data_IF_672392750194
#
_entry.id   IF_672392750194
#
_cell.length_a   1.000
_cell.length_b   1.000
_cell.length_c   1.000
_cell.angle_alpha   90.00
_cell.angle_beta   90.00
_cell.angle_gamma   90.00
#
_symmetry.space_group_name_H-M   'P 1'
#
loop_
_entity.id
_entity.type
_entity.pdbx_description
1 polymer ?
#
# COMPACT_ATOMS: atom_id res chain seq x y z
N UNK A 1 -11.96 -7.97 -1.92
CA UNK A 1 -12.16 -7.18 -3.10
C UNK A 1 -12.60 -5.53 -3.06
N UNK A 2 -11.49 -4.75 -3.32
CA UNK A 2 -12.51 -3.29 -3.55
C UNK A 2 -12.55 -2.56 -4.80
N UNK A 3 -13.60 -2.12 -4.96
CA UNK A 3 -14.59 -1.27 -6.08
C UNK A 3 -14.57 -0.16 -5.65
N UNK A 4 -14.44 0.70 -6.42
CA UNK A 4 -14.44 2.37 -6.33
C UNK A 4 -15.10 2.45 -7.35
N UNK A 5 -16.69 3.50 -7.50
CA UNK A 5 -17.82 3.60 -8.23
C UNK A 5 -17.47 5.15 -8.31
N UNK A 6 -17.10 5.76 -9.02
CA UNK A 6 -17.49 7.29 -9.37
C UNK A 6 -16.89 8.41 -8.23
N UNK A 7 -15.87 7.79 -7.88
CA UNK A 7 -15.27 8.17 -6.47
C UNK A 7 -14.75 9.35 -7.32
N UNK A 8 -14.57 11.16 -6.51
CA UNK A 8 -14.19 12.14 -7.02
C UNK A 8 -13.25 12.48 -5.54
N UNK A 9 -12.33 13.22 -5.49
CA UNK A 9 -11.23 13.56 -4.89
C UNK A 9 -10.61 14.58 -4.97
N UNK A 10 -10.42 15.16 -3.43
CA UNK A 10 -10.07 16.66 -4.08
C UNK A 10 -8.90 17.28 -2.70
N UNK A 11 -7.83 17.64 -2.72
CA UNK A 11 -6.77 18.51 -2.02
C UNK A 11 -7.33 20.31 -1.68
N UNK A 12 -7.33 20.50 -0.61
CA UNK A 12 -8.64 21.63 -0.75
C UNK A 12 -9.36 21.95 -1.93
N UNK A 13 -8.64 22.94 -2.91
CA UNK A 13 -9.47 23.55 -3.96
C UNK A 13 -9.07 22.64 -5.04
N UNK A 14 -8.36 21.54 -5.24
CA UNK A 14 -6.96 21.21 -6.15
C UNK A 14 -8.31 19.81 -6.10
N UNK A 15 -8.72 20.15 -7.47
CA UNK A 15 -9.57 18.39 -7.96
C UNK A 15 -7.81 17.28 -8.32
N UNK A 16 -8.18 16.15 -7.53
CA UNK A 16 -6.88 14.91 -7.76
C UNK A 16 -7.06 14.05 -8.85
N UNK A 17 -8.53 13.50 -8.57
CA UNK A 17 -9.76 12.42 -9.11
C UNK A 17 -10.97 12.78 -9.20
N UNK A 18 -11.37 12.61 -10.45
CA UNK A 18 -12.63 12.46 -11.06
C UNK A 18 -13.39 11.68 -11.09
N UNK A 19 -14.52 11.29 -10.64
CA UNK A 19 -15.42 10.22 -11.54
C UNK A 19 -14.28 8.65 -11.73
N UNK A 20 -13.85 8.74 -11.22
CA UNK A 20 -13.16 7.27 -11.09
C UNK A 20 -13.93 5.82 -10.77
N UNK A 21 -13.45 5.26 -11.48
CA UNK A 21 -14.24 3.63 -11.42
C UNK A 21 -13.30 2.68 -11.16
N UNK A 22 -13.04 1.80 -10.78
CA UNK A 22 -12.25 0.83 -10.97
C UNK A 22 -12.48 -0.67 -9.79
N UNK A 23 -11.64 -1.47 -9.84
CA UNK A 23 -11.50 -2.69 -8.74
C UNK A 23 -10.24 -3.13 -8.55
N UNK A 24 -10.21 -3.30 -7.50
CA UNK A 24 -8.48 -4.00 -7.23
C UNK A 24 -9.20 -5.37 -6.54
N UNK A 25 -8.52 -6.02 -7.27
CA UNK A 25 -9.07 -7.52 -6.68
C UNK A 25 -8.02 -8.37 -5.97
N UNK A 26 -8.48 -9.44 -5.12
CA UNK A 26 -7.94 -10.39 -4.28
C UNK A 26 -7.00 -10.80 -4.61
N UNK A 27 -5.61 -12.11 -4.69
CA UNK A 27 -4.43 -12.61 -5.32
C UNK A 27 -3.84 -11.71 -5.66
N UNK A 28 -3.81 -10.02 -6.24
CA UNK A 28 -3.50 -9.22 -7.15
C UNK A 28 -2.01 -8.50 -5.95
N UNK A 29 -1.20 -7.96 -6.49
CA UNK A 29 -0.46 -6.46 -5.95
C UNK A 29 -0.70 -5.96 -7.27
N UNK A 30 -1.22 -4.70 -6.75
CA UNK A 30 -1.48 -3.25 -7.92
C UNK A 30 -0.49 -2.32 -7.23
N UNK A 31 0.26 -1.87 -8.42
CA UNK A 31 0.94 -0.63 -7.86
C UNK A 31 0.09 0.66 -8.53
N UNK A 32 -0.12 1.87 -7.57
CA UNK A 32 -0.58 3.01 -7.50
C UNK A 32 0.74 3.85 -8.14
N UNK A 33 0.63 3.83 -9.18
CA UNK A 33 1.59 4.71 -10.13
C UNK A 33 1.31 6.21 -10.57
N UNK A 34 2.13 6.92 -10.28
CA UNK A 34 2.17 8.27 -11.05
C UNK A 34 3.38 9.49 -10.00
N UNK A 35 2.85 10.27 -10.52
CA UNK A 35 3.76 11.66 -10.45
C UNK A 35 4.14 11.89 -8.70
N UNK A 36 4.60 12.36 -7.83
CA UNK A 36 4.46 13.28 -6.48
C UNK A 36 3.33 14.74 -6.80
N UNK A 37 2.33 14.36 -5.72
CA UNK A 37 1.41 15.27 -5.62
C UNK A 37 0.38 14.57 -6.33
N UNK A 38 -0.09 13.74 -7.03
CA UNK A 38 -1.02 13.08 -7.68
C UNK A 38 -2.71 12.89 -7.27
N UNK A 39 -2.22 13.15 -5.65
CA UNK A 39 -3.27 12.04 -5.47
C UNK A 39 -3.47 10.43 -4.76
N UNK A 40 -2.02 10.45 -5.08
CA UNK A 40 -1.83 8.50 -4.56
C UNK A 40 -2.66 7.77 -3.50
N UNK A 41 -1.63 8.80 -2.23
CA UNK A 41 -1.86 8.82 -0.59
C UNK A 41 -3.13 9.19 -0.32
N UNK A 42 -4.18 10.16 -1.26
CA UNK A 42 -4.75 10.42 -0.41
C UNK A 42 -5.89 9.28 -0.98
N UNK A 43 -6.10 8.58 -2.17
CA UNK A 43 -6.83 7.60 -2.47
C UNK A 43 -6.84 6.33 -1.46
N UNK A 44 -5.58 6.12 -1.30
CA UNK A 44 -5.01 4.84 -0.09
C UNK A 44 -5.71 5.41 1.43
N UNK A 45 -6.03 6.86 1.75
CA UNK A 45 -6.34 7.06 2.51
C UNK A 45 -7.86 7.09 2.54
N UNK A 46 -8.66 7.57 1.22
CA UNK A 46 -10.03 7.28 1.48
C UNK A 46 -10.36 5.91 1.26
N UNK A 47 -9.81 5.18 0.74
CA UNK A 47 -9.72 3.16 0.86
C UNK A 47 -10.15 3.17 2.06
N UNK A 48 -8.93 3.63 3.29
CA UNK A 48 -8.57 3.67 4.67
C UNK A 48 -9.59 4.19 5.47
N UNK A 49 -10.71 4.75 4.72
CA UNK A 49 -11.66 5.88 5.55
C UNK A 49 -10.71 6.47 6.65
N UNK A 50 -9.28 7.14 6.38
CA UNK A 50 -8.73 8.18 7.37
C UNK A 50 -8.66 9.52 5.99
N UNK A 51 -9.65 9.50 5.00
CA UNK A 51 -9.65 10.75 4.42
C UNK A 51 -10.99 10.46 3.88
N UNK A 52 -11.21 11.51 3.13
CA UNK A 52 -12.85 11.86 2.56
C UNK A 52 -12.79 11.56 0.77
N UNK A 53 -14.21 11.35 0.79
CA UNK A 53 -14.73 11.10 -0.58
C UNK A 53 -15.28 12.51 -0.72
N UNK A 54 -15.24 13.00 -2.11
CA UNK A 54 -16.56 14.19 -2.10
C UNK A 54 -17.72 13.71 -2.87
N UNK A 55 -16.82 12.63 -3.80
CA UNK A 55 -18.36 12.14 -4.68
C UNK A 55 -18.09 10.44 -5.22
N UNK A 56 -18.96 10.12 -5.26
CA UNK A 56 -19.42 8.46 -5.23
C UNK A 56 -18.95 7.75 -4.53
N UNK A 57 -18.64 6.40 -4.34
CA UNK A 57 -18.94 5.09 -3.15
C UNK A 57 -17.57 4.46 -3.25
N UNK A 58 -16.78 3.65 -2.46
CA UNK A 58 -16.18 3.11 -2.02
C UNK A 58 -16.67 1.68 -1.25
N UNK A 59 -16.64 0.32 -2.09
CA UNK A 59 -17.10 -1.29 -1.57
C UNK A 59 -15.77 -1.80 -1.33
N UNK A 60 -15.65 -2.77 0.05
CA UNK A 60 -15.22 -3.84 0.78
C UNK A 60 -15.69 -4.48 0.91
N UNK A 61 -15.37 -5.73 -0.09
CA UNK A 61 -15.98 -7.01 0.16
C UNK A 61 -17.44 -7.14 0.08
N UNK A 62 -17.67 -6.31 -1.14
CA UNK A 62 -19.14 -6.13 -1.34
C UNK A 62 -20.51 -5.40 -0.92
N UNK A 63 -20.02 -4.41 0.68
CA UNK A 63 -20.53 -3.52 1.53
C UNK A 63 -19.95 -2.39 1.53
N UNK A 64 -20.78 -1.11 1.41
CA UNK A 64 -20.48 0.02 1.14
C UNK A 64 -19.55 0.51 2.69
N UNK A 65 -18.56 1.25 2.46
CA UNK A 65 -17.22 1.47 3.24
C UNK A 65 -17.93 2.56 4.78
N UNK A 66 -18.71 3.68 4.00
CA UNK A 66 -19.27 4.11 5.13
C UNK A 66 -20.60 3.33 6.11
N UNK A 67 -20.82 2.47 5.33
CA UNK A 67 -21.43 1.68 6.79
C UNK A 67 -20.38 0.45 7.16
N UNK A 68 -19.38 0.50 7.27
CA UNK A 68 -18.72 -0.47 8.15
C UNK A 68 -18.32 0.77 9.00
N UNK A 69 -18.71 -0.38 10.86
CA UNK A 69 -17.75 0.13 11.89
C UNK A 69 -16.11 0.68 11.62
N UNK A 70 -15.82 0.78 12.23
CA UNK A 70 -13.80 1.28 12.68
C UNK A 70 -13.41 -0.09 12.90
N UNK A 71 -13.84 -0.59 13.88
CA UNK A 71 -13.69 -2.38 14.03
C UNK A 71 -13.67 -2.84 12.94
N UNK A 72 -14.77 -3.39 12.21
CA UNK A 72 -15.29 -3.86 10.90
C UNK A 72 -13.96 -3.24 9.79
N UNK A 73 -13.61 -2.81 9.80
CA UNK A 73 -12.92 -2.12 8.68
C UNK A 73 -11.74 -2.28 8.88
N UNK A 74 -11.06 -2.02 10.57
CA UNK A 74 -9.72 -2.61 10.57
C UNK A 74 -9.29 -4.14 10.39
N UNK A 75 -10.63 -4.80 10.45
CA UNK A 75 -10.45 -6.37 10.43
C UNK A 75 -10.74 -6.94 8.72
N UNK A 76 -10.07 -5.63 7.88
CA UNK A 76 -10.74 -6.02 6.48
C UNK A 76 -9.52 -5.16 5.89
N UNK A 77 -9.73 -3.96 6.28
CA UNK A 77 -7.93 -3.25 5.65
C UNK A 77 -6.61 -2.73 6.70
N UNK A 78 -5.89 -3.20 6.85
CA UNK A 78 -4.63 -2.91 7.15
C UNK A 78 -3.28 -1.48 6.14
N UNK A 79 -3.42 -0.64 6.95
CA UNK A 79 -2.91 0.80 5.89
C UNK A 79 -1.14 0.77 6.70
N UNK A 80 -0.50 0.96 5.94
CA UNK A 80 1.23 0.89 6.02
C UNK A 80 1.25 2.91 5.62
N UNK A 81 1.75 3.42 6.61
CA UNK A 81 1.77 5.02 5.79
C UNK A 81 3.92 5.09 5.97
N UNK A 82 3.98 6.21 5.28
CA UNK A 82 5.91 6.45 5.41
C UNK A 82 6.10 7.29 6.84
N UNK A 83 5.29 7.79 7.64
CA UNK A 83 5.55 8.40 8.99
C UNK A 83 6.16 7.35 9.96
N UNK A 84 7.32 8.18 10.50
CA UNK A 84 7.79 7.83 11.49
C UNK A 84 7.22 7.48 12.80
N UNK A 85 7.24 6.20 13.19
CA UNK A 85 6.54 6.15 14.94
C UNK A 85 7.85 6.56 15.85
N UNK A 86 7.60 7.69 16.19
CA UNK A 86 8.81 8.39 17.60
C UNK A 86 7.66 8.10 18.48
N UNK A 87 7.73 6.87 19.54
CA UNK A 87 7.56 6.75 20.78
C UNK A 87 8.19 6.24 21.70
N UNK A 88 8.96 6.77 22.60
CA UNK A 88 9.32 6.33 23.41
C UNK A 88 8.94 5.16 24.12
N UNK A 89 9.97 4.23 25.06
CA UNK A 89 9.87 3.19 25.81
C UNK A 89 8.91 1.96 24.60
N UNK A 90 8.76 1.94 23.33
CA UNK A 90 8.10 0.78 22.65
C UNK A 90 9.47 -0.06 22.18
N UNK A 91 8.86 -1.48 22.28
CA UNK A 91 9.38 -2.21 21.78
C UNK A 91 9.17 -2.78 20.05
N UNK A 92 9.92 -3.59 19.03
CA UNK A 92 9.05 -3.94 18.18
C UNK A 92 8.01 -4.89 18.11
N UNK A 93 8.00 -5.85 18.99
CA UNK A 93 6.72 -6.80 19.36
C UNK A 93 5.91 -5.97 19.69
N UNK A 94 5.98 -5.05 20.84
CA UNK A 94 5.12 -3.91 21.34
C UNK A 94 4.22 -3.43 19.86
N UNK A 95 5.03 -3.16 19.11
CA UNK A 95 4.51 -2.16 18.02
C UNK A 95 3.67 -3.15 16.80
N UNK A 96 4.22 -4.12 16.81
CA UNK A 96 3.96 -5.26 16.55
C UNK A 96 2.81 -6.11 16.67
N UNK A 97 2.06 -6.18 17.73
CA UNK A 97 1.23 -6.34 18.57
C UNK A 97 -0.19 -5.51 18.66
N UNK A 98 0.53 -4.24 18.23
CA UNK A 98 -0.67 -3.46 18.26
C UNK A 98 -1.31 -3.57 17.39
N UNK A 99 -0.82 -4.26 16.31
CA UNK A 99 -1.78 -5.07 15.02
C UNK A 99 -2.92 -6.06 15.49
N UNK A 100 -2.79 -6.19 16.46
CA UNK A 100 -3.89 -7.41 16.99
C UNK A 100 -5.04 -6.63 17.50
N UNK A 101 -5.08 -4.58 17.70
CA UNK A 101 -6.40 -4.01 18.34
C UNK A 101 -7.56 -4.57 17.97
N UNK A 102 -7.72 -4.88 16.82
CA UNK A 102 -9.18 -4.96 16.53
C UNK A 102 -9.79 -6.24 16.95
N UNK A 103 -8.54 -7.19 17.70
CA UNK A 103 -9.50 -8.40 18.03
C UNK A 103 -9.15 -8.60 19.81
N UNK A 104 -8.64 -8.03 20.21
CA UNK A 104 -8.68 -7.40 21.77
C UNK A 104 -9.71 -7.44 22.17
N UNK A 105 -9.73 -7.46 23.57
CA UNK A 105 -11.12 -7.02 24.33
C UNK A 105 -10.89 -5.50 24.65
N UNK A 106 -11.86 -4.66 25.39
CA UNK A 106 -11.89 -3.49 26.18
C UNK A 106 -10.28 -3.37 26.91
N UNK A 107 -9.59 -4.00 27.68
CA UNK A 107 -8.31 -3.98 28.07
C UNK A 107 -7.29 -4.76 27.22
N UNK A 108 -7.40 -4.61 26.11
CA UNK A 108 -6.37 -4.56 25.08
C UNK A 108 -5.55 -5.67 25.33
N UNK A 109 -6.43 -7.15 25.61
CA UNK A 109 -5.60 -8.03 26.56
C UNK A 109 -5.00 -9.07 25.15
N UNK A 110 -4.47 -9.68 25.27
CA UNK A 110 -3.74 -10.55 23.57
C UNK A 110 -4.48 -12.24 23.98
N UNK A 111 -4.57 -12.75 23.35
CA UNK A 111 -4.76 -14.07 23.40
C UNK A 111 -3.43 -15.06 22.86
N UNK A 112 -4.08 -16.38 23.55
CA UNK A 112 -2.61 -17.08 22.85
C UNK A 112 -2.17 -17.00 21.47
N UNK A 113 -3.31 -17.35 20.33
CA UNK A 113 -3.48 -17.29 19.49
C UNK A 113 -2.80 -16.16 18.84
N UNK A 114 -3.23 -15.02 19.32
CA UNK A 114 -2.39 -13.42 18.85
C UNK A 114 -1.23 -13.52 19.03
N UNK A 115 -0.55 -13.71 19.79
CA UNK A 115 1.16 -14.07 20.30
C UNK A 115 1.25 -14.96 18.77
N UNK A 116 1.21 -15.83 18.75
CA UNK A 116 1.82 -16.86 17.45
C UNK A 116 1.49 -15.75 16.09
N UNK A 117 0.27 -15.25 15.97
CA UNK A 117 -0.08 -14.20 14.73
C UNK A 117 0.78 -13.20 14.40
N UNK A 118 1.40 -12.51 16.06
CA UNK A 118 2.53 -11.88 15.75
C UNK A 118 4.11 -12.23 15.78
N UNK A 119 4.35 -13.56 16.02
CA UNK A 119 5.41 -14.12 15.87
C UNK A 119 5.43 -14.30 14.57
N UNK A 120 4.55 -15.13 13.54
CA UNK A 120 4.53 -14.93 12.36
C UNK A 120 4.93 -14.03 11.88
N UNK A 121 4.35 -13.29 11.75
CA UNK A 121 4.21 -11.62 10.93
C UNK A 121 5.51 -11.06 11.08
N UNK A 122 6.39 -11.48 12.54
CA UNK A 122 8.02 -10.97 12.21
C UNK A 122 8.76 -11.84 11.84
N UNK A 123 8.95 -12.81 11.41
CA UNK A 123 9.49 -13.78 10.97
C UNK A 123 9.01 -13.60 9.05
N UNK A 124 7.84 -13.48 9.24
CA UNK A 124 7.72 -13.25 7.31
C UNK A 124 8.54 -11.79 7.37
N UNK A 125 8.19 -10.75 8.02
CA UNK A 125 9.07 -9.54 7.54
C UNK A 125 10.40 -9.56 8.00
N UNK A 126 10.74 -10.68 8.91
CA UNK A 126 12.28 -11.00 8.97
C UNK A 126 12.78 -9.70 10.04
N UNK A 127 12.32 -9.53 10.95
CA UNK A 127 12.31 -8.79 12.47
C UNK A 127 12.43 -9.50 13.50
N UNK A 128 12.08 -10.72 13.35
CA UNK A 128 12.26 -11.30 14.39
C UNK A 128 13.88 -11.06 15.91
N UNK A 129 14.51 -11.11 15.20
CA UNK A 129 15.85 -10.52 16.04
C UNK A 129 15.67 -9.55 16.96
N UNK A 130 14.76 -8.23 16.14
CA UNK A 130 14.84 -7.24 16.83
C UNK A 130 13.31 -6.95 17.86
N UNK A 131 12.91 -8.61 18.12
CA UNK A 131 11.63 -8.32 18.75
C UNK A 131 11.56 -7.46 20.71
N UNK A 132 12.81 -7.28 21.22
CA UNK A 132 12.99 -6.53 21.96
C UNK A 132 14.28 -5.36 21.81
N UNK A 133 14.01 -4.75 20.63
CA UNK A 133 15.00 -3.43 20.35
C UNK A 133 13.54 -2.53 21.01
N UNK A 134 14.48 -1.23 20.85
CA UNK A 134 13.54 -0.26 20.59
C UNK A 134 13.42 -0.07 19.13
N UNK A 135 12.14 0.82 19.19
CA UNK A 135 11.66 0.95 17.61
C UNK A 135 12.55 2.49 17.49
N UNK A 136 12.65 3.35 18.59
CA UNK A 136 13.38 4.58 18.25
C UNK A 136 15.25 4.48 17.81
N UNK A 137 15.69 2.95 18.17
CA UNK A 137 16.88 2.49 18.28
C UNK A 137 17.14 2.64 16.41
N UNK A 138 16.07 2.02 15.58
CA UNK A 138 15.44 1.25 14.32
C UNK A 138 16.48 2.43 13.28
N UNK A 139 16.44 1.57 12.43
CA UNK A 139 16.96 2.55 11.00
C UNK A 139 15.51 2.67 10.00
N UNK A 140 16.01 3.60 9.42
CA UNK A 140 14.65 3.63 8.70
C UNK A 140 13.90 2.33 7.50
N UNK A 141 15.02 1.65 7.50
CA UNK A 141 14.04 0.19 6.47
C UNK A 141 13.93 -0.92 7.80
N UNK A 142 14.35 -1.07 8.85
CA UNK A 142 14.25 -1.74 10.00
C UNK A 142 12.67 -1.46 10.32
N UNK A 143 12.25 0.10 10.56
CA UNK A 143 10.95 0.43 11.12
C UNK A 143 10.30 0.30 10.06
N UNK A 144 10.52 0.51 8.56
CA UNK A 144 9.67 -0.40 7.48
C UNK A 144 9.03 -1.27 7.54
N UNK A 145 10.14 -2.68 7.92
CA UNK A 145 10.09 -3.77 7.98
C UNK A 145 8.94 -3.78 8.91
N UNK A 146 9.34 -3.54 10.29
CA UNK A 146 8.71 -3.61 11.48
C UNK A 146 7.37 -3.24 10.85
N UNK A 147 6.93 -1.60 10.76
CA UNK A 147 5.41 -1.53 10.15
C UNK A 147 4.57 -2.69 9.23
N UNK A 148 5.72 -3.41 8.51
CA UNK A 148 4.59 -4.60 7.51
C UNK A 148 4.51 -5.28 8.36
N UNK A 149 5.20 -5.63 9.26
CA UNK A 149 5.07 -6.39 10.70
C UNK A 149 3.62 -6.40 10.76
N UNK A 150 3.47 -5.32 11.67
CA UNK A 150 2.50 -4.86 12.56
C UNK A 150 1.14 -4.91 11.22
N UNK A 151 1.65 -4.81 9.97
CA UNK A 151 0.54 -4.76 8.91
C UNK A 151 -0.40 -5.88 9.11
N UNK A 152 0.71 -7.26 9.00
CA UNK A 152 0.48 -8.75 9.07
C UNK A 152 -0.03 -9.28 10.43
N UNK A 153 0.29 -8.37 11.28
CA UNK A 153 -0.10 -9.11 12.19
C UNK A 153 -1.68 -8.59 12.49
N UNK A 154 -2.19 -7.62 11.75
CA UNK A 154 -3.49 -7.04 11.63
C UNK A 154 -4.32 -8.65 11.08
N UNK A 155 -3.91 -9.30 10.53
CA UNK A 155 -4.64 -10.19 9.70
C UNK A 155 -5.63 -10.37 8.76
N UNK A 156 -5.80 -8.96 8.13
CA UNK A 156 -6.80 -8.67 7.09
C UNK A 156 -6.55 -8.83 5.41
N UNK A 157 -7.47 -9.34 4.98
CA UNK A 157 -7.62 -9.64 3.33
C UNK A 157 -7.07 -8.28 2.88
N UNK A 158 -6.69 -7.12 2.95
CA UNK A 158 -6.43 -6.25 2.22
C UNK A 158 -5.22 -5.09 2.74
N UNK A 159 -4.30 -5.04 1.87
CA UNK A 159 -2.97 -4.06 2.44
C UNK A 159 -2.85 -3.06 1.77
N UNK A 160 -2.81 -1.76 2.33
CA UNK A 160 -2.78 -0.43 1.35
C UNK A 160 -1.54 -0.24 1.96
N UNK A 161 -0.19 0.30 1.43
CA UNK A 161 0.75 0.75 1.63
C UNK A 161 1.05 2.11 0.33
N UNK A 162 1.63 2.85 1.48
CA UNK A 162 1.53 4.31 1.15
C UNK A 162 3.60 4.30 0.84
N UNK A 163 3.61 4.47 -0.36
CA UNK A 163 5.20 4.46 -0.63
C UNK A 163 6.20 3.82 0.40
N UNK A 164 5.77 2.26 0.43
CA UNK A 164 6.58 1.36 0.78
C UNK A 164 8.27 1.45 0.50
N UNK A 165 8.77 2.19 -0.16
CA UNK A 165 9.89 1.43 -0.95
C UNK A 165 10.98 3.11 -0.47
N UNK A 166 9.89 3.62 0.63
CA UNK A 166 11.08 5.05 0.72
C UNK A 166 11.88 4.59 1.41
N UNK A 167 12.85 5.39 1.24
CA UNK A 167 14.26 4.96 2.56
C UNK A 167 14.77 3.37 2.56
N UNK A 168 14.41 2.57 1.43
CA UNK A 168 15.32 1.74 1.18
C UNK A 168 16.31 1.55 0.41
N UNK A 169 17.45 1.22 0.58
CA UNK A 169 18.23 0.55 -0.60
C UNK A 169 17.59 -0.20 -1.94
N UNK A 170 18.09 -0.14 -2.92
CA UNK A 170 17.61 -1.09 -4.07
C UNK A 170 17.61 -2.58 -3.72
N UNK A 171 18.49 -3.37 -3.62
CA UNK A 171 18.34 -4.77 -3.00
C UNK A 171 16.98 -4.92 -1.96
N UNK A 172 16.43 -4.00 -0.61
CA UNK A 172 15.62 -4.34 0.06
C UNK A 172 14.21 -4.19 -0.60
N UNK A 173 14.25 -2.98 -1.28
CA UNK A 173 13.27 -2.71 -2.40
C UNK A 173 12.70 -4.06 -2.92
N UNK A 174 13.62 -5.01 -3.74
CA UNK A 174 12.84 -5.72 -4.71
C UNK A 174 12.35 -7.56 -3.24
N UNK A 175 13.34 -7.08 -2.31
CA UNK A 175 12.95 -8.01 -1.40
C UNK A 175 11.64 -7.92 -0.55
N UNK A 176 11.53 -6.45 -0.14
CA UNK A 176 10.07 -6.11 0.02
C UNK A 176 8.89 -6.42 -0.23
N UNK A 177 8.93 -6.18 -2.03
CA UNK A 177 8.30 -5.97 -3.42
C UNK A 177 8.02 -7.69 -3.23
N UNK A 178 8.82 -8.31 -3.53
CA UNK A 178 9.33 -9.81 -3.60
C UNK A 178 8.22 -10.65 -2.44
N UNK A 179 8.23 -9.92 -1.18
CA UNK A 179 7.42 -9.95 -0.37
C UNK A 179 6.35 -10.18 -0.11
N UNK A 180 5.62 -8.73 -0.87
CA UNK A 180 4.46 -8.04 -1.12
C UNK A 180 3.47 -9.24 -2.19
N UNK A 181 4.19 -9.65 -3.09
CA UNK A 181 4.09 -10.29 -4.39
C UNK A 181 3.64 -11.99 -3.72
N UNK A 182 4.22 -12.49 -2.53
CA UNK A 182 3.89 -13.83 -2.06
C UNK A 182 2.59 -13.61 -1.43
N UNK A 183 2.83 -12.69 -0.76
CA UNK A 183 1.03 -12.66 0.07
C UNK A 183 0.01 -12.23 -0.57
N UNK A 184 0.00 -11.41 -1.50
CA UNK A 184 -0.64 -11.89 -2.71
C UNK A 184 -1.27 -12.99 -3.21
N UNK A 185 -0.25 -13.36 -3.70
CA UNK A 185 -0.36 -14.92 -4.87
C UNK A 185 -0.91 -16.11 -4.09
N UNK A 186 -0.05 -16.41 -2.73
CA UNK A 186 0.18 -17.50 -2.20
C UNK A 186 -0.74 -17.43 -0.57
N UNK A 187 -0.96 -16.33 0.04
CA UNK A 187 -1.89 -15.87 0.89
C UNK A 187 -3.20 -15.26 0.06
N UNK A 188 -3.67 -15.25 -0.96
CA UNK A 188 -4.72 -14.41 -1.56
C UNK A 188 -4.69 -13.02 -1.03
N UNK A 189 -4.07 -12.13 -0.55
CA UNK A 189 -4.35 -10.89 -0.17
C UNK A 189 -4.28 -9.99 -1.47
N UNK A 190 -4.85 -8.63 -1.16
CA UNK A 190 -4.96 -8.05 -2.44
C UNK A 190 -4.73 -6.67 -1.57
N UNK A 191 -3.04 -5.98 -2.42
CA UNK A 191 -2.22 -5.57 -2.02
C UNK A 191 -2.15 -4.35 -3.26
N UNK A 192 -2.37 -3.45 -2.53
CA UNK A 192 -1.78 -2.05 -3.19
C UNK A 192 -1.25 -1.17 -2.82
N UNK A 193 0.36 -0.94 -3.19
CA UNK A 193 1.05 0.12 -2.94
C UNK A 193 1.39 1.40 -3.55
N UNK A 194 1.09 2.67 -3.29
CA UNK A 194 1.60 3.34 -4.21
C UNK A 194 3.08 3.74 -4.51
N UNK A 195 3.79 4.43 -5.58
CA UNK A 195 4.98 4.43 -5.84
C UNK A 195 5.58 5.75 -6.93
N UNK A 196 6.27 6.09 -6.90
CA UNK A 196 6.77 6.93 -8.39
C UNK A 196 7.70 6.48 -8.99
N UNK A 197 8.25 5.22 -8.94
CA UNK A 197 9.26 4.20 -8.99
C UNK A 197 8.89 3.40 -10.26
N UNK A 198 8.75 3.38 -11.62
CA UNK A 198 8.80 2.94 -12.38
C UNK A 198 9.08 1.54 -12.60
N UNK A 199 10.70 0.94 -12.27
CA UNK A 199 10.83 -0.24 -12.98
C UNK A 199 10.35 -1.19 -11.26
N UNK A 200 10.11 -0.61 -10.87
CA UNK A 200 9.66 -1.35 -9.32
C UNK A 200 7.68 -1.31 -10.20
N UNK A 201 7.42 -0.40 -10.58
CA UNK A 201 6.09 -0.86 -10.83
C UNK A 201 5.60 -2.09 -11.77
N UNK A 202 6.39 -2.05 -12.76
CA UNK A 202 6.82 -2.43 -14.11
C UNK A 202 7.37 -4.11 -13.77
N UNK A 203 8.15 -4.46 -13.00
CA UNK A 203 8.88 -5.66 -12.89
C UNK A 203 8.17 -6.42 -11.86
N UNK A 204 7.35 -5.94 -10.71
CA UNK A 204 6.81 -6.45 -9.63
C UNK A 204 5.18 -6.72 -9.73
N UNK A 205 4.59 -5.49 -10.74
CA UNK A 205 3.34 -5.31 -9.90
C UNK A 205 2.27 -5.99 -11.21
N UNK A 206 1.33 -6.86 -10.78
CA UNK A 206 0.38 -7.73 -11.28
C UNK A 206 -0.52 -6.71 -12.22
N UNK A 207 -0.88 -5.52 -12.16
CA UNK A 207 -1.42 -4.80 -12.32
C UNK A 207 -1.08 -3.12 -12.00
N UNK A 208 -1.23 -2.53 -12.87
CA UNK A 208 -0.60 -0.73 -13.16
C UNK A 208 -1.97 0.33 -12.66
N UNK A 209 -2.18 0.89 -11.67
CA UNK A 209 -3.18 1.86 -11.26
C UNK A 209 -2.77 3.31 -11.47
N UNK A 210 -2.35 3.90 -12.70
CA UNK A 210 -1.60 5.26 -13.07
C UNK A 210 -2.22 6.21 -12.76
N UNK A 211 -2.11 7.19 -12.35
CA UNK A 211 -2.57 8.20 -11.41
C UNK A 211 -2.36 9.56 -12.59
N UNK A 212 -2.95 9.80 -13.32
CA UNK A 212 -3.24 11.26 -14.34
C UNK A 212 -4.22 12.33 -14.27
N UNK A 213 -3.87 12.70 -12.97
CA UNK A 213 -4.94 13.85 -12.30
C UNK A 213 -5.69 14.58 -13.59
N UNK A 214 -6.89 14.35 -13.63
CA UNK A 214 -7.74 14.38 -12.98
C UNK A 214 -8.26 12.51 -13.24
N UNK A 215 -7.48 12.01 -13.85
CA UNK A 215 -7.87 10.50 -14.07
C UNK A 215 -7.25 9.08 -13.63
N UNK A 216 -7.43 8.12 -13.66
CA UNK A 216 -7.07 6.94 -13.02
C UNK A 216 -7.30 5.78 -14.06
N UNK A 217 -6.35 4.96 -14.46
CA UNK A 217 -6.20 4.25 -15.48
C UNK A 217 -5.43 2.97 -15.05
N UNK A 218 -6.44 2.21 -14.74
CA UNK A 218 -6.08 0.64 -14.06
C UNK A 218 -6.03 -0.74 -14.87
N UNK A 219 -4.85 -1.20 -15.26
CA UNK A 219 -4.60 -2.04 -16.24
C UNK A 219 -3.24 -3.07 -16.00
N UNK A 220 -3.95 -4.40 -16.22
CA UNK A 220 -2.89 -5.38 -16.33
C UNK A 220 -1.26 -4.41 -16.32
N UNK A 221 -0.19 -5.31 -16.09
CA UNK A 221 1.00 -4.58 -15.92
C UNK A 221 0.90 -4.63 -17.82
N UNK A 222 1.18 -6.26 -17.82
CA UNK A 222 1.81 -5.65 -20.27
C UNK A 222 0.50 -4.89 -20.68
N UNK A 223 -0.52 -4.61 -20.26
CA UNK A 223 -0.92 -4.01 -21.11
C UNK A 223 -0.91 -2.75 -20.76
N UNK A 224 -0.66 -2.39 -19.44
CA UNK A 224 -0.53 -0.60 -19.13
C UNK A 224 1.21 0.03 -19.97
N UNK A 225 2.17 -1.33 -20.18
CA UNK A 225 2.85 -0.82 -20.43
C UNK A 225 3.06 -0.97 -22.39
N UNK A 226 2.03 -1.51 -23.17
CA UNK A 226 1.55 -1.58 -24.52
C UNK A 226 0.42 -0.23 -24.93
N UNK A 227 0.00 0.05 -23.90
CA UNK A 227 -0.99 1.11 -23.84
C UNK A 227 -0.38 3.09 -24.22
N UNK A 228 0.88 3.18 -24.63
CA UNK A 228 1.30 4.44 -24.53
C UNK A 228 0.94 5.00 -23.25
N UNK A 229 0.29 4.75 -22.27
CA UNK A 229 -0.28 5.60 -20.72
C UNK A 229 1.05 6.17 -20.10
N UNK A 230 2.06 5.39 -20.17
CA UNK A 230 3.03 5.80 -19.47
C UNK A 230 4.08 6.51 -20.41
N UNK A 231 4.14 6.61 -21.54
CA UNK A 231 5.18 7.71 -22.12
C UNK A 231 4.12 8.40 -22.00
N UNK A 232 3.17 8.90 -22.07
CA UNK A 232 2.20 10.07 -22.38
C UNK A 232 2.68 10.58 -20.09
N UNK A 233 2.33 9.76 -19.98
CA UNK A 233 2.69 10.81 -18.43
C UNK A 233 4.18 11.34 -18.02
N UNK A 234 5.48 10.24 -18.27
CA UNK A 234 6.46 10.51 -18.11
C UNK A 234 7.76 10.95 -18.99
N UNK A 235 7.14 11.09 -20.36
CA UNK A 235 8.09 11.81 -21.58
C UNK A 235 7.83 13.53 -21.09
N UNK A 236 9.14 13.82 -21.19
CA UNK A 236 9.16 14.91 -21.64
C UNK A 236 10.52 15.53 -22.48
N UNK A 237 11.01 17.03 -22.24
CA UNK A 237 12.00 16.89 -23.11
C UNK A 237 13.41 16.87 -23.04
N UNK A 238 13.87 15.88 -21.68
CA UNK A 238 14.65 15.70 -21.68
C UNK A 238 14.96 13.77 -20.99
N UNK A 239 13.63 13.25 -20.80
CA UNK A 239 13.18 11.98 -20.79
C UNK A 239 12.26 11.14 -21.55
N UNK A 240 12.41 10.17 -22.47
CA UNK A 240 11.14 9.13 -22.88
C UNK A 240 11.25 7.94 -22.40
N UNK A 241 10.04 7.35 -22.21
CA UNK A 241 9.90 5.98 -21.78
C UNK A 241 10.01 4.82 -23.08
N UNK A 242 10.67 4.23 -22.91
CA UNK A 242 11.32 2.96 -24.23
C UNK A 242 10.52 1.90 -23.73
N UNK A 243 9.28 1.51 -24.43
CA UNK A 243 8.32 0.10 -23.80
C UNK A 243 9.13 -1.20 -24.54
N UNK A 244 9.64 -1.25 -24.97
CA UNK A 244 10.75 -2.17 -25.63
C UNK A 244 11.63 -2.51 -24.60
N UNK A 245 12.38 -1.72 -24.12
CA UNK A 245 13.21 -2.00 -23.21
C UNK A 245 12.08 -1.82 -21.59
N UNK A 246 11.61 -1.37 -21.16
CA UNK A 246 10.47 -0.78 -20.06
C UNK A 246 11.84 0.08 -19.04
N UNK A 247 12.38 1.20 -19.86
CA UNK A 247 13.18 1.58 -19.35
C UNK A 247 12.75 3.42 -19.26
N UNK A 248 13.42 4.19 -18.46
CA UNK A 248 13.19 5.85 -19.12
C UNK A 248 14.98 5.77 -20.08
N UNK A 249 14.73 6.33 -21.25
CA UNK A 249 16.29 7.06 -21.83
C UNK A 249 16.29 8.36 -22.04
N UNK A 250 17.41 8.82 -21.32
CA UNK A 250 17.56 10.52 -21.93
C UNK A 250 17.35 11.03 -23.70
N UNK A 251 16.31 11.61 -23.79
CA UNK A 251 16.32 12.71 -25.11
C UNK A 251 17.92 13.33 -25.17
N UNK A 252 18.44 12.96 -26.62
CA UNK A 252 19.87 13.20 -26.99
C UNK A 252 18.73 14.64 -27.76
#
# INVERSE_FOLDING_TARGET
MIELRNISLKFGERTLMEGVSTTFSVGTMTALLGRNGTGKSTLLRAIASLGKVQDGEIWIDGRELSTLSSTELARRVAFVNTERIDVEALTVHDLVAVGRSPYTDWMGRLKSDDERIIERSMHIAGVESMASRMVSTLSDGECQRVMIARALAQDTPIILLDEPTAFLDLPNRYELCTLLGRLAHDEGKCIIFSTHELDIALSLADSIALVDTPTLRHLPTPDMISSGNIERLFDSEYVSFDAATQSIKLCK
#
